data_IF_572777240105
#
_entry.id   IF_572777240105
#
_cell.length_a   1.000
_cell.length_b   1.000
_cell.length_c   1.000
_cell.angle_alpha   90.00
_cell.angle_beta   90.00
_cell.angle_gamma   90.00
#
_symmetry.space_group_name_H-M   'P 1'
#
loop_
_entity.id
_entity.type
_entity.pdbx_description
1 polymer ?
#
# COMPACT_ATOMS: atom_id res chain seq x y z
N UNK A 1 -25.22 -2.13 9.05
CA UNK A 1 -24.48 -0.57 8.46
C UNK A 1 -23.83 -0.84 8.99
N UNK A 2 -22.20 -0.70 8.12
CA UNK A 2 -20.96 -0.75 9.01
C UNK A 2 -20.56 1.35 9.33
N UNK A 3 -20.60 1.50 10.62
CA UNK A 3 -19.76 2.32 10.94
C UNK A 3 -18.92 3.34 10.25
N UNK A 4 -19.02 4.06 9.46
CA UNK A 4 -17.77 4.61 8.69
C UNK A 4 -16.90 5.11 9.04
N UNK A 5 -16.17 5.04 9.87
CA UNK A 5 -15.11 5.47 10.64
C UNK A 5 -14.39 7.36 10.09
N UNK A 6 -14.94 8.32 10.56
CA UNK A 6 -14.55 9.32 10.20
C UNK A 6 -12.33 9.91 10.42
N UNK A 7 -12.26 9.88 9.42
CA UNK A 7 -11.13 10.74 9.76
C UNK A 7 -10.23 9.23 9.16
N UNK A 8 -10.44 8.15 8.69
CA UNK A 8 -9.65 7.23 8.35
C UNK A 8 -8.61 7.34 7.02
N UNK A 9 -7.16 6.96 7.25
CA UNK A 9 -5.89 7.12 6.20
C UNK A 9 -5.75 5.54 6.18
N UNK A 10 -5.77 5.74 4.77
CA UNK A 10 -4.76 4.57 4.56
C UNK A 10 -3.09 4.80 3.72
N UNK A 11 -2.12 4.64 4.43
CA UNK A 11 -0.64 4.99 4.42
C UNK A 11 -0.40 3.79 3.87
N UNK A 12 0.61 4.13 2.47
CA UNK A 12 1.21 3.50 1.92
C UNK A 12 2.73 3.29 2.16
N UNK A 13 3.26 2.73 2.63
CA UNK A 13 5.08 2.82 3.25
C UNK A 13 5.76 1.97 1.96
N UNK A 14 6.69 2.97 1.21
CA UNK A 14 7.84 2.63 0.48
C UNK A 14 8.88 1.76 0.99
N UNK A 15 9.68 1.33 0.40
CA UNK A 15 10.93 0.23 0.49
C UNK A 15 11.91 1.00 1.62
N UNK A 16 12.05 2.49 1.59
CA UNK A 16 13.01 3.56 2.15
C UNK A 16 12.49 3.70 3.71
N UNK A 17 11.42 3.22 4.33
CA UNK A 17 10.92 3.39 5.65
C UNK A 17 12.24 3.14 7.04
N UNK A 18 13.00 2.53 6.46
CA UNK A 18 14.14 1.92 7.45
C UNK A 18 15.74 2.65 7.03
N UNK A 19 15.40 3.49 6.36
CA UNK A 19 16.58 4.37 6.18
C UNK A 19 16.84 5.56 7.10
N UNK A 20 18.21 5.71 8.14
CA UNK A 20 18.25 6.42 9.21
C UNK A 20 17.99 7.62 9.54
N UNK A 21 17.02 8.60 8.30
CA UNK A 21 16.84 9.43 8.13
C UNK A 21 14.86 9.90 8.00
N UNK A 22 14.62 8.44 8.45
CA UNK A 22 12.61 8.32 7.92
C UNK A 22 12.35 8.52 9.11
N UNK A 23 11.30 9.44 9.20
CA UNK A 23 9.88 10.38 10.45
C UNK A 23 9.10 9.66 10.28
N UNK A 24 8.79 9.07 9.07
CA UNK A 24 7.30 8.04 9.09
C UNK A 24 6.81 7.56 10.07
N UNK A 25 7.83 6.61 10.78
CA UNK A 25 7.54 6.42 12.12
C UNK A 25 7.09 7.04 13.18
N UNK A 26 7.30 8.40 13.36
CA UNK A 26 7.21 9.16 14.16
C UNK A 26 5.92 9.89 13.76
N UNK A 27 5.65 10.15 12.53
CA UNK A 27 4.75 10.92 12.12
C UNK A 27 3.11 9.63 12.50
N UNK A 28 3.63 8.80 12.40
CA UNK A 28 2.39 8.14 12.66
C UNK A 28 2.05 7.36 13.87
N UNK A 29 2.98 8.13 14.97
CA UNK A 29 2.82 7.85 16.06
C UNK A 29 2.07 9.23 16.87
N UNK A 30 2.50 10.05 15.96
CA UNK A 30 1.90 11.41 16.50
C UNK A 30 0.36 11.73 15.62
N UNK A 31 0.32 11.29 15.17
CA UNK A 31 -1.37 11.30 13.90
C UNK A 31 -2.44 10.17 15.00
N UNK A 32 -2.21 9.15 15.53
CA UNK A 32 -2.83 8.47 16.27
C UNK A 32 -2.77 8.90 17.17
N UNK A 33 -1.74 9.65 18.14
CA UNK A 33 -2.15 10.37 19.40
C UNK A 33 -3.05 11.67 19.37
N UNK A 34 -3.13 12.23 17.85
CA UNK A 34 -4.27 13.11 17.59
C UNK A 34 -5.57 12.86 16.94
N UNK A 35 -5.52 11.12 17.51
CA UNK A 35 -6.90 10.47 16.97
C UNK A 35 -7.32 10.46 15.38
N UNK A 36 -6.31 10.17 14.63
CA UNK A 36 -6.39 9.73 13.23
C UNK A 36 -6.68 8.31 13.51
N UNK A 37 -7.05 7.80 12.92
CA UNK A 37 -7.74 6.18 12.41
C UNK A 37 -6.22 6.05 11.42
N UNK A 38 -5.28 5.36 11.74
CA UNK A 38 -4.58 4.99 10.31
C UNK A 38 -4.16 3.33 10.48
N UNK A 39 -4.38 3.00 8.89
CA UNK A 39 -3.53 1.56 8.08
C UNK A 39 -2.96 1.64 7.83
N UNK A 40 -2.06 0.95 7.99
CA UNK A 40 -0.47 0.93 7.24
C UNK A 40 -0.15 -0.57 6.59
N UNK A 41 -0.36 -0.47 5.02
CA UNK A 41 0.16 -1.29 3.95
C UNK A 41 1.99 -0.81 3.56
N UNK A 42 2.51 -2.06 3.94
CA UNK A 42 4.16 -1.93 3.43
C UNK A 42 4.63 -2.79 2.34
N UNK A 43 5.64 -2.31 1.79
CA UNK A 43 6.33 -3.16 0.64
C UNK A 43 7.60 -4.25 1.50
N UNK A 44 8.59 -3.78 1.02
CA UNK A 44 9.95 -4.49 1.09
C UNK A 44 10.40 -5.24 0.09
N UNK A 45 10.50 -5.30 -1.32
CA UNK A 45 10.57 -5.92 -1.94
C UNK A 45 11.83 -6.08 -2.35
N UNK A 46 12.91 -4.99 -2.15
CA UNK A 46 14.36 -4.45 -1.79
C UNK A 46 14.88 -5.41 -0.71
N UNK A 47 14.59 -5.87 0.24
CA UNK A 47 14.79 -6.61 1.38
C UNK A 47 14.07 -8.45 0.93
N UNK A 48 13.37 -8.70 0.31
CA UNK A 48 13.07 -10.00 0.02
C UNK A 48 14.38 -9.92 -1.34
N UNK A 49 14.18 -9.67 -2.00
CA UNK A 49 15.82 -9.22 -3.10
C UNK A 49 17.01 -9.69 -2.31
N UNK A 50 17.38 -9.08 -1.38
CA UNK A 50 18.10 -9.00 -0.37
C UNK A 50 18.31 -10.54 0.13
N UNK A 51 17.13 -11.16 0.97
CA UNK A 51 17.03 -12.48 1.55
C UNK A 51 17.42 -13.78 0.28
N UNK A 52 16.48 -13.55 -0.81
CA UNK A 52 16.45 -14.41 -2.05
C UNK A 52 18.43 -14.47 -2.87
N UNK A 53 18.87 -13.23 -2.81
CA UNK A 53 20.26 -13.34 -3.16
C UNK A 53 21.21 -14.09 -2.34
N UNK A 54 21.10 -14.04 -0.85
CA UNK A 54 21.83 -14.71 0.14
C UNK A 54 21.31 -16.55 0.02
N UNK A 55 20.55 -16.88 -0.62
CA UNK A 55 20.45 -17.97 -0.80
C UNK A 55 20.52 -18.74 -2.56
N UNK A 56 21.42 -17.88 -2.85
CA UNK A 56 21.45 -18.01 -4.55
C UNK A 56 19.90 -18.18 -5.29
N UNK A 57 19.00 -17.80 -4.88
CA UNK A 57 17.45 -17.42 -6.01
C UNK A 57 17.61 -16.56 -6.42
N UNK A 58 17.81 -16.91 -7.81
CA UNK A 58 17.41 -15.96 -8.76
C UNK A 58 15.90 -15.02 -8.74
N UNK A 59 15.97 -14.05 -9.24
CA UNK A 59 14.31 -13.51 -9.30
C UNK A 59 14.07 -12.87 -10.75
N UNK A 60 13.29 -12.69 -11.26
CA UNK A 60 12.53 -12.36 -12.53
C UNK A 60 11.92 -10.89 -11.88
N UNK A 61 12.06 -9.56 -13.13
CA UNK A 61 10.48 -8.70 -12.37
C UNK A 61 10.11 -8.49 -13.91
N UNK A 62 8.60 -8.34 -13.52
CA UNK A 62 8.00 -8.12 -14.83
C UNK A 62 7.02 -7.15 -14.50
N UNK A 63 7.18 -5.95 -15.45
CA UNK A 63 6.72 -4.19 -15.24
C UNK A 63 6.47 -3.52 -13.47
N UNK A 64 7.89 -4.28 -12.86
CA UNK A 64 7.74 -3.51 -11.66
C UNK A 64 7.32 -4.78 -10.34
N UNK A 65 7.03 -6.09 -10.86
CA UNK A 65 6.48 -6.53 -10.14
C UNK A 65 7.31 -8.24 -10.11
N UNK A 66 7.71 -8.67 -8.61
CA UNK A 66 8.06 -9.90 -8.86
C UNK A 66 7.89 -10.87 -9.38
N UNK A 67 7.96 -12.23 -10.41
CA UNK A 67 7.78 -13.29 -11.26
C UNK A 67 7.95 -14.00 -9.94
N UNK A 68 6.77 -14.89 -8.99
CA UNK A 68 6.60 -14.97 -7.94
C UNK A 68 6.81 -16.80 -8.16
N UNK A 69 7.72 -17.63 -7.99
CA UNK A 69 7.52 -19.20 -7.70
C UNK A 69 6.95 -19.56 -6.47
N UNK A 70 7.17 -20.64 -6.63
CA UNK A 70 6.82 -21.35 -4.51
C UNK A 70 7.96 -20.95 -3.91
N UNK A 71 9.24 -20.99 -4.40
CA UNK A 71 10.56 -20.87 -3.62
C UNK A 71 10.62 -18.87 -2.99
N UNK A 72 9.85 -18.53 -3.96
CA UNK A 72 9.79 -17.12 -4.12
C UNK A 72 8.81 -16.24 -3.06
N UNK A 73 7.60 -17.48 -3.18
CA UNK A 73 6.63 -16.91 -2.46
C UNK A 73 6.95 -17.29 -0.86
N UNK A 74 7.71 -18.71 -0.45
CA UNK A 74 8.11 -18.87 1.27
C UNK A 74 8.77 -17.75 1.74
N UNK A 75 9.70 -16.89 0.57
CA UNK A 75 10.43 -15.97 0.94
C UNK A 75 9.26 -14.82 1.23
N UNK A 76 8.94 -14.23 0.39
CA UNK A 76 8.31 -13.19 0.19
C UNK A 76 7.18 -13.36 1.63
N UNK A 77 6.57 -14.51 2.34
CA UNK A 77 6.28 -15.27 2.78
C UNK A 77 6.58 -14.70 4.73
N UNK A 78 7.87 -15.33 4.81
CA UNK A 78 8.93 -15.20 5.47
C UNK A 78 9.34 -13.61 5.48
N UNK A 79 9.88 -13.10 4.87
CA UNK A 79 10.56 -11.73 4.95
C UNK A 79 9.24 -10.49 5.01
N UNK A 80 8.21 -10.64 4.69
CA UNK A 80 6.99 -9.40 4.49
C UNK A 80 6.48 -9.56 5.52
N UNK A 81 6.04 -10.92 5.73
CA UNK A 81 5.03 -11.36 7.04
C UNK A 81 5.48 -11.15 8.32
N UNK A 82 6.57 -12.43 8.34
CA UNK A 82 6.99 -12.15 9.71
C UNK A 82 8.24 -10.87 9.83
N UNK A 83 9.50 -10.71 8.90
CA UNK A 83 10.50 -9.78 9.44
C UNK A 83 10.16 -8.66 9.43
N UNK A 84 9.60 -8.14 8.30
CA UNK A 84 9.58 -6.42 7.58
C UNK A 84 8.43 -5.94 8.53
N UNK A 85 7.46 -6.95 8.42
CA UNK A 85 5.66 -6.54 9.32
C UNK A 85 6.48 -5.95 11.17
N UNK A 86 7.12 -7.33 11.40
CA UNK A 86 7.35 -7.20 12.92
C UNK A 86 8.07 -5.83 13.38
N UNK A 87 9.06 -5.70 12.63
CA UNK A 87 9.95 -4.75 13.03
C UNK A 87 9.56 -3.31 12.79
N UNK A 88 8.15 -2.77 11.63
CA UNK A 88 7.23 -1.61 11.31
C UNK A 88 6.58 -1.76 12.70
N UNK A 89 5.80 -2.67 13.42
CA UNK A 89 5.15 -2.59 14.72
C UNK A 89 6.04 -2.73 16.20
N UNK A 90 7.59 -2.69 15.90
CA UNK A 90 7.88 -3.09 16.78
C UNK A 90 8.40 -1.40 17.03
N UNK A 91 8.80 -0.96 16.09
CA UNK A 91 9.18 0.55 15.96
C UNK A 91 8.23 1.49 15.95
N UNK A 92 6.86 1.52 15.80
CA UNK A 92 5.97 2.22 16.48
C UNK A 92 5.52 2.03 17.89
N UNK A 93 5.79 0.51 18.25
CA UNK A 93 5.18 0.71 20.03
C UNK A 93 6.58 0.99 20.93
N UNK A 94 7.07 0.40 20.53
CA UNK A 94 8.88 1.40 21.26
C UNK A 94 8.24 2.82 21.60
N UNK A 95 7.61 3.36 20.58
CA UNK A 95 7.83 4.89 20.29
C UNK A 95 6.33 5.56 21.13
N UNK A 96 5.56 4.33 21.38
CA UNK A 96 4.55 3.94 22.56
C UNK A 96 2.93 4.55 21.75
N UNK A 97 3.39 4.22 20.61
CA UNK A 97 1.97 3.76 19.55
C UNK A 97 1.43 2.25 20.01
N UNK A 98 0.79 2.79 19.30
CA UNK A 98 -0.77 1.34 19.24
C UNK A 98 -0.72 0.46 18.15
N UNK A 99 0.10 -0.96 17.25
CA UNK A 99 0.01 -1.01 16.41
C UNK A 99 0.04 -2.70 16.58
N UNK A 100 -0.65 -3.56 15.40
CA UNK A 100 -1.33 -4.92 15.08
C UNK A 100 -0.57 -5.34 14.07
N UNK A 101 0.41 -6.36 13.92
CA UNK A 101 1.05 -6.57 12.02
C UNK A 101 0.31 -7.74 12.12
N UNK A 102 -0.41 -7.59 10.65
CA UNK A 102 -1.08 -8.74 9.92
C UNK A 102 -1.03 -8.64 8.69
N UNK A 103 -0.93 -9.62 7.80
CA UNK A 103 -1.01 -10.42 6.45
C UNK A 103 -2.45 -9.84 5.59
N UNK A 104 -2.78 -10.08 4.48
CA UNK A 104 -4.16 -10.05 3.97
C UNK A 104 -4.69 -11.33 3.68
N UNK A 105 -3.79 -12.25 4.21
CA UNK A 105 -4.55 -13.32 4.50
C UNK A 105 -5.60 -13.63 6.17
N UNK A 106 -5.19 -12.95 7.09
CA UNK A 106 -5.21 -12.89 7.98
C UNK A 106 -7.05 -12.85 8.43
N UNK A 107 -7.86 -13.09 8.96
CA UNK A 107 -9.22 -12.97 9.13
C UNK A 107 -9.74 -12.91 7.73
N UNK A 108 -9.26 -13.49 6.74
CA UNK A 108 -9.53 -13.80 5.22
C UNK A 108 -9.74 -12.49 4.48
N UNK A 109 -8.74 -11.26 5.08
CA UNK A 109 -9.27 -9.43 5.04
C UNK A 109 -8.70 -9.54 3.41
N UNK A 110 -7.64 -9.90 2.56
CA UNK A 110 -7.85 -10.08 1.32
C UNK A 110 -7.71 -11.46 0.91
N UNK A 111 -8.78 -11.74 -0.31
CA UNK A 111 -8.88 -13.07 -0.85
C UNK A 111 -8.81 -12.56 -2.71
N UNK A 112 -7.79 -13.46 -3.04
CA UNK A 112 -7.20 -13.44 -4.68
C UNK A 112 -7.43 -14.39 -5.40
N UNK A 113 -7.06 -14.52 -6.88
CA UNK A 113 -6.62 -15.56 -7.31
C UNK A 113 -5.59 -15.44 -8.38
N UNK A 114 -4.82 -16.14 -8.87
CA UNK A 114 -3.48 -15.81 -9.70
C UNK A 114 -3.97 -15.18 -10.89
N UNK A 115 -3.21 -14.34 -11.01
CA UNK A 115 -3.23 -13.19 -12.09
C UNK A 115 -2.87 -13.43 -13.51
N UNK A 116 -1.93 -14.25 -13.93
CA UNK A 116 -1.41 -15.16 -14.66
C UNK A 116 -0.20 -16.14 -14.39
N UNK A 117 -0.21 -16.76 -14.82
CA UNK A 117 0.68 -17.95 -14.89
C UNK A 117 2.27 -18.06 -14.83
N UNK A 118 2.59 -17.22 -16.10
CA UNK A 118 3.39 -16.73 -16.33
C UNK A 118 3.96 -15.83 -15.39
N UNK A 119 3.29 -14.75 -13.88
CA UNK A 119 3.85 -14.31 -12.93
C UNK A 119 3.86 -15.43 -11.71
N UNK A 120 3.31 -16.50 -12.04
CA UNK A 120 3.82 -17.67 -10.58
C UNK A 120 2.46 -17.20 -9.70
N UNK A 121 3.15 -17.19 -8.58
CA UNK A 121 1.33 -16.83 -7.62
C UNK A 121 1.72 -15.44 -6.77
N UNK A 122 1.74 -14.77 -8.06
CA UNK A 122 1.56 -13.34 -8.30
C UNK A 122 -0.33 -13.05 -8.06
N UNK A 123 -0.87 -12.67 -7.27
CA UNK A 123 -1.99 -12.59 -7.26
C UNK A 123 -3.29 -11.07 -7.97
N UNK A 124 -4.22 -11.51 -8.31
CA UNK A 124 -5.05 -10.11 -8.43
C UNK A 124 -6.34 -10.21 -7.27
N UNK A 125 -6.61 -9.39 -6.41
CA UNK A 125 -7.19 -9.07 -5.49
C UNK A 125 -9.21 -9.45 -5.79
N UNK A 126 -9.51 -10.35 -5.35
CA UNK A 126 -11.08 -10.66 -5.78
C UNK A 126 -12.40 -10.26 -4.78
N UNK A 127 -12.02 -9.94 -3.67
CA UNK A 127 -12.91 -9.83 -2.64
C UNK A 127 -11.87 -9.11 -1.27
N UNK A 128 -12.44 -8.24 -0.92
CA UNK A 128 -11.42 -7.35 0.90
C UNK A 128 -12.82 -8.37 1.44
N UNK A 129 -12.49 -8.20 2.89
CA UNK A 129 -13.36 -8.38 3.73
C UNK A 129 -12.53 -7.60 5.39
N UNK A 130 -12.98 -6.17 4.95
CA UNK A 130 -12.27 -5.29 6.17
C UNK A 130 -12.71 -5.40 7.41
N UNK A 131 -13.53 -6.64 7.87
CA UNK A 131 -14.14 -6.64 9.08
C UNK A 131 -13.25 -6.57 10.17
N UNK A 132 -11.69 -7.15 10.11
CA UNK A 132 -10.39 -7.27 11.24
C UNK A 132 -10.22 -5.90 11.09
N UNK A 133 -10.34 -5.16 10.05
CA UNK A 133 -9.48 -4.06 10.17
C UNK A 133 -10.06 -3.12 10.90
N UNK A 134 -11.62 -2.93 11.19
CA UNK A 134 -12.50 -2.12 11.90
C UNK A 134 -12.40 -2.32 13.21
N UNK A 135 -12.60 -3.86 13.50
CA UNK A 135 -12.04 -4.48 14.59
C UNK A 135 -10.81 -3.68 15.60
N UNK A 136 -9.67 -3.60 14.88
CA UNK A 136 -8.58 -2.89 15.05
C UNK A 136 -8.19 -1.60 15.53
N UNK A 137 -8.84 -0.89 14.47
CA UNK A 137 -9.50 0.49 14.82
C UNK A 137 -10.39 1.01 15.96
N UNK A 138 -11.32 0.26 16.06
CA UNK A 138 -12.21 0.44 17.16
C UNK A 138 -11.29 0.09 18.59
N UNK A 139 -10.46 -0.37 18.96
CA UNK A 139 -9.83 -1.12 19.84
C UNK A 139 -8.46 -0.31 20.00
N UNK A 140 -8.25 0.88 19.43
CA UNK A 140 -7.46 1.93 18.82
C UNK A 140 -6.18 1.01 18.54
N UNK A 141 -6.32 0.32 17.45
CA UNK A 141 -4.67 -0.30 16.94
C UNK A 141 -4.79 0.65 15.50
N UNK A 142 -3.63 0.35 15.36
CA UNK A 142 -2.78 0.70 14.07
C UNK A 142 -2.77 -0.38 13.48
N UNK A 143 -3.84 -1.27 12.52
CA UNK A 143 -3.05 -2.47 11.49
C UNK A 143 -2.31 -2.31 10.42
N UNK A 144 -0.90 -3.24 10.72
CA UNK A 144 0.05 -2.55 9.85
C UNK A 144 -0.05 -4.34 9.30
N UNK A 145 -0.23 -3.80 7.49
CA UNK A 145 -0.61 -5.08 6.28
C UNK A 145 0.50 -5.21 5.48
N UNK A 146 0.84 -6.36 5.52
CA UNK A 146 2.05 -7.45 5.08
C UNK A 146 1.28 -7.43 3.61
N UNK A 147 2.01 -7.66 2.78
CA UNK A 147 1.27 -7.96 0.65
C UNK A 147 1.30 -9.31 0.92
N UNK A 148 1.12 -10.57 1.58
CA UNK A 148 0.63 -11.69 1.55
C UNK A 148 -1.18 -11.87 1.63
N UNK A 149 -1.43 -13.08 0.94
CA UNK A 149 -3.29 -12.47 0.52
C UNK A 149 -3.53 -13.81 0.85
N UNK A 150 -5.03 -14.55 0.76
CA UNK A 150 -5.23 -15.53 0.67
C UNK A 150 -5.67 -16.11 -1.00
N UNK A 151 -5.23 -17.21 -1.44
CA UNK A 151 -5.33 -17.81 -2.80
C UNK A 151 -6.88 -18.33 -2.41
N UNK A 152 -7.60 -17.49 -2.76
CA UNK A 152 -9.24 -17.91 -2.19
C UNK A 152 -9.93 -18.83 -3.57
N UNK A 153 -9.52 -18.13 -4.16
CA UNK A 153 -10.35 -18.62 -5.92
C UNK A 153 -9.44 -19.29 -6.84
N UNK A 154 -10.23 -20.20 -7.51
CA UNK A 154 -9.64 -20.97 -9.10
C UNK A 154 -8.26 -21.76 -8.15
N UNK A 155 -8.55 -22.15 -6.99
CA UNK A 155 -6.54 -22.75 -6.65
C UNK A 155 -7.41 -24.20 -6.67
N UNK A 156 -6.01 -25.23 -6.80
CA UNK A 156 -5.43 -26.43 -7.38
C UNK A 156 -5.32 -26.64 -5.56
N UNK A 157 -5.83 -27.51 -5.53
CA UNK A 157 -5.48 -28.64 -3.95
C UNK A 157 -3.74 -28.55 -3.37
N UNK A 158 -3.38 -29.21 -4.90
CA UNK A 158 -2.09 -28.72 -5.06
C UNK A 158 -0.59 -27.50 -4.87
N UNK A 159 -2.23 -26.57 -5.15
CA UNK A 159 -1.07 -24.98 -5.26
C UNK A 159 -1.20 -24.43 -4.21
N UNK A 160 -0.23 -23.68 -3.40
CA UNK A 160 -0.27 -23.05 -2.24
C UNK A 160 -1.17 -22.35 -2.01
N UNK A 161 -1.43 -22.10 -0.76
CA UNK A 161 -2.72 -21.17 0.11
C UNK A 161 -2.62 -19.76 0.14
N UNK A 162 -1.23 -19.14 -0.14
CA UNK A 162 -0.93 -17.75 -0.35
C UNK A 162 -0.96 -17.32 -1.77
N UNK A 163 -0.99 -15.62 -1.56
CA UNK A 163 -0.81 -15.35 -2.69
C UNK A 163 0.09 -13.63 -2.56
N UNK A 164 1.35 -13.33 -3.33
CA UNK A 164 2.31 -12.15 -3.19
C UNK A 164 1.15 -11.40 -4.10
N UNK A 165 0.74 -10.21 -3.56
CA UNK A 165 -0.03 -9.05 -4.25
C UNK A 165 0.32 -7.72 -4.03
N UNK A 166 0.98 -6.67 -4.81
CA UNK A 166 1.48 -5.82 -4.57
C UNK A 166 0.99 -4.59 -3.91
N UNK A 167 1.83 -4.13 -2.46
CA UNK A 167 1.46 -3.10 -1.81
C UNK A 167 0.34 -1.93 -2.28
N UNK A 168 0.61 -1.20 -3.34
CA UNK A 168 -0.09 -0.75 -3.91
C UNK A 168 -1.15 -1.03 -4.20
N UNK A 169 -1.38 -1.91 -4.95
CA UNK A 169 -2.95 -2.65 -5.34
C UNK A 169 -3.67 -2.76 -3.89
N UNK A 170 -3.12 -3.46 -2.95
CA UNK A 170 -3.66 -3.60 -1.50
C UNK A 170 -4.34 -2.38 -0.78
N UNK A 171 -3.01 -1.71 -0.63
CA UNK A 171 -3.17 0.02 -0.17
C UNK A 171 -4.89 0.58 -1.27
N UNK A 172 -4.80 0.67 -2.29
CA UNK A 172 -6.18 1.44 -3.02
C UNK A 172 -7.57 0.55 -2.57
N UNK A 173 -7.26 -0.90 -2.82
CA UNK A 173 -8.28 -1.94 -2.67
C UNK A 173 -8.72 -1.44 -1.25
N UNK A 174 -8.17 -1.85 0.14
CA UNK A 174 -8.53 -1.43 1.41
C UNK A 174 -8.95 0.59 1.10
N UNK A 175 -8.39 0.92 0.84
CA UNK A 175 -8.94 2.61 1.08
C UNK A 175 -10.28 2.24 0.15
N UNK A 176 -10.29 1.62 -1.17
CA UNK A 176 -11.78 1.73 -1.52
C UNK A 176 -12.66 1.14 -1.14
N UNK A 177 -12.45 -0.32 -0.26
CA UNK A 177 -13.45 -0.75 0.36
C UNK A 177 -14.14 -0.78 2.02
N UNK A 178 -12.94 0.36 2.41
CA UNK A 178 -13.55 0.94 3.87
C UNK A 178 -13.86 2.18 3.68
N UNK A 179 -14.10 2.66 2.43
CA UNK A 179 -14.61 4.39 1.87
C UNK A 179 -13.92 5.33 3.07
N UNK A 180 -12.44 5.32 2.90
CA UNK A 180 -10.95 5.79 3.78
C UNK A 180 -11.39 7.38 3.14
N UNK A 181 -10.87 8.50 4.38
CA UNK A 181 -11.21 9.98 3.73
C UNK A 181 -10.01 9.90 2.49
N UNK A 182 -8.76 9.27 3.00
CA UNK A 182 -7.20 9.78 2.28
C UNK A 182 -6.48 8.30 2.09
N UNK A 183 -5.71 8.19 0.80
CA UNK A 183 -4.78 7.57 0.21
C UNK A 183 -3.74 7.93 0.17
N UNK A 184 -2.58 7.83 1.19
CA UNK A 184 -1.37 8.88 0.66
C UNK A 184 -0.27 7.44 0.60
N UNK A 185 0.52 7.28 -0.67
CA UNK A 185 1.34 6.56 -1.08
C UNK A 185 2.77 7.47 -0.79
N UNK A 186 3.62 6.52 0.23
CA UNK A 186 4.92 7.37 0.62
C UNK A 186 5.96 6.68 -0.47
N UNK A 187 6.62 7.35 -1.23
CA UNK A 187 7.50 6.98 -2.35
C UNK A 187 8.79 7.20 -2.09
N UNK A 188 9.97 7.55 -3.19
CA UNK A 188 10.88 7.47 -3.01
C UNK A 188 11.62 8.68 -4.03
N UNK A 189 10.12 9.01 -4.60
CA UNK A 189 10.36 10.81 -5.71
C UNK A 189 8.70 11.47 -5.08
N UNK A 190 9.27 12.79 -5.72
CA UNK A 190 8.42 13.95 -4.85
C UNK A 190 6.94 13.77 -5.07
N UNK A 191 6.69 13.11 -5.98
CA UNK A 191 5.04 12.73 -7.25
C UNK A 191 5.43 12.62 -8.33
N UNK A 192 4.33 12.80 -9.45
CA UNK A 192 4.32 13.02 -10.62
C UNK A 192 4.81 13.86 -11.69
N UNK A 193 5.58 14.05 -12.51
CA UNK A 193 6.35 15.03 -13.38
C UNK A 193 6.06 14.94 -14.56
N UNK A 194 5.59 16.13 -15.53
CA UNK A 194 4.87 15.84 -16.86
C UNK A 194 6.40 15.60 -17.53
N UNK A 195 6.18 15.93 -19.01
CA UNK A 195 7.05 15.20 -19.48
C UNK A 195 8.73 16.48 -19.40
N UNK A 196 8.17 17.79 -19.55
CA UNK A 196 8.85 18.79 -19.09
C UNK A 196 9.84 18.18 -17.73
N UNK A 197 9.47 17.57 -16.92
CA UNK A 197 10.40 17.26 -15.51
C UNK A 197 9.61 18.22 -14.75
N UNK A 198 8.09 18.83 -14.35
CA UNK A 198 7.82 19.75 -13.72
C UNK A 198 6.97 18.69 -12.81
N UNK A 199 6.65 18.61 -11.80
CA UNK A 199 6.01 18.19 -10.43
C UNK A 199 4.59 18.63 -11.17
N UNK A 200 4.05 18.02 -11.18
CA UNK A 200 2.28 18.10 -11.07
C UNK A 200 1.88 18.01 -9.50
N UNK A 201 1.23 18.98 -8.94
CA UNK A 201 1.34 19.41 -7.78
C UNK A 201 -0.61 18.49 -7.76
N UNK A 202 -1.04 18.76 -8.78
CA UNK A 202 -2.68 18.18 -8.79
C UNK A 202 -3.00 17.45 -9.31
N UNK A 203 -3.63 16.65 -10.42
CA UNK A 203 -3.82 15.18 -11.33
C UNK A 203 -5.52 15.39 -11.08
N UNK A 204 -6.43 15.28 -11.73
CA UNK A 204 -7.68 14.61 -11.76
C UNK A 204 -7.36 13.22 -12.31
N UNK A 205 -8.09 12.16 -11.57
CA UNK A 205 -7.90 10.58 -12.10
C UNK A 205 -8.48 10.59 -13.32
N UNK A 206 -8.95 11.28 -14.10
CA UNK A 206 -8.85 10.77 -15.58
C UNK A 206 -7.71 11.22 -16.06
N UNK A 207 -7.17 12.53 -16.11
CA UNK A 207 -5.73 12.90 -16.43
C UNK A 207 -4.39 11.43 -16.03
N UNK A 208 -4.73 11.24 -14.85
CA UNK A 208 -3.88 10.11 -14.57
C UNK A 208 -3.84 8.50 -15.75
N UNK A 209 -4.94 8.34 -15.59
CA UNK A 209 -5.30 7.43 -16.87
C UNK A 209 -4.41 8.02 -18.44
N UNK A 210 -4.57 8.77 -19.04
CA UNK A 210 -3.62 9.65 -20.08
C UNK A 210 -2.34 9.36 -20.08
N UNK A 211 -1.71 9.05 -18.29
CA UNK A 211 -0.57 9.57 -18.11
C UNK A 211 0.24 8.14 -18.09
N UNK A 212 -1.20 7.02 -18.40
CA UNK A 212 -0.63 5.54 -18.07
C UNK A 212 -0.93 5.37 -19.60
N UNK A 213 -1.68 5.66 -20.59
CA UNK A 213 -1.94 5.22 -22.20
C UNK A 213 -1.01 5.72 -22.35
N UNK A 214 0.07 7.42 -22.38
CA UNK A 214 0.54 7.70 -23.39
C UNK A 214 2.68 7.17 -23.12
N UNK A 215 2.36 6.46 -21.37
CA UNK A 215 3.90 6.10 -21.36
C UNK A 215 4.77 6.76 -20.58
N UNK A 216 4.52 8.17 -20.45
CA UNK A 216 4.87 9.09 -19.10
C UNK A 216 4.73 8.65 -17.46
N UNK A 217 3.95 7.91 -17.74
CA UNK A 217 3.90 6.90 -15.96
C UNK A 217 4.73 5.40 -16.72
N UNK A 218 5.42 5.36 -15.73
CA UNK A 218 6.33 3.53 -16.35
C UNK A 218 6.72 3.37 -14.69
N UNK A 219 6.86 1.78 -15.65
CA UNK A 219 7.33 1.14 -14.05
C UNK A 219 6.87 0.69 -13.06
N UNK A 220 7.49 1.37 -11.78
CA UNK A 220 6.63 1.33 -10.29
C UNK A 220 5.74 2.35 -10.36
N UNK A 221 5.83 3.38 -11.11
CA UNK A 221 4.71 4.57 -11.04
C UNK A 221 3.04 3.85 -11.67
N UNK A 222 2.97 2.85 -12.69
CA UNK A 222 1.85 2.62 -12.44
C UNK A 222 1.29 1.52 -11.92
N UNK A 223 1.53 0.95 -10.99
CA UNK A 223 0.85 0.24 -9.78
C UNK A 223 0.14 1.31 -8.98
N UNK A 224 0.93 2.59 -8.48
CA UNK A 224 0.68 3.48 -7.74
C UNK A 224 -0.54 4.23 -8.14
N UNK A 225 -0.14 4.60 -9.48
CA UNK A 225 -1.35 5.60 -9.84
C UNK A 225 -3.15 4.62 -9.88
N UNK A 226 -3.06 3.35 -10.77
CA UNK A 226 -3.66 2.80 -10.46
C UNK A 226 -4.55 2.77 -9.23
N UNK A 227 -3.63 2.44 -8.11
CA UNK A 227 -4.17 2.15 -6.28
C UNK A 227 -5.08 3.28 -6.43
N UNK A 228 -4.57 4.83 -6.90
CA UNK A 228 -5.10 6.38 -6.29
C UNK A 228 -6.16 6.08 -7.32
N UNK A 229 -6.26 5.25 -8.66
CA UNK A 229 -7.62 5.45 -9.63
C UNK A 229 -8.95 4.72 -8.43
N UNK A 230 -7.97 3.48 -8.60
CA UNK A 230 -8.85 2.38 -7.77
C UNK A 230 -9.70 3.06 -6.80
N UNK A 231 -8.86 4.00 -5.65
CA UNK A 231 -9.32 4.75 -4.78
C UNK A 231 -10.43 5.24 -4.58
N UNK A 232 -10.07 6.45 -5.96
CA UNK A 232 -11.49 7.40 -5.54
C UNK A 232 -12.45 7.24 -6.74
N UNK A 233 -12.70 5.96 -7.32
CA UNK A 233 -13.58 5.00 -7.97
C UNK A 233 -14.96 5.19 -6.64
N UNK A 234 -14.09 5.15 -5.26
CA UNK A 234 -15.77 5.09 -4.36
C UNK A 234 -14.84 6.61 -3.58
N UNK A 235 -15.82 6.75 -2.13
CA UNK A 235 -15.81 8.02 -1.30
C UNK A 235 -14.27 8.48 -0.93
N UNK A 236 -13.67 8.07 -1.41
CA UNK A 236 -12.06 8.58 -1.20
C UNK A 236 -11.90 9.81 -1.85
N UNK A 237 -11.21 11.07 -1.22
CA UNK A 237 -11.81 11.99 -1.36
C UNK A 237 -10.30 12.65 -1.47
N UNK A 238 -8.99 12.05 -1.41
CA UNK A 238 -8.02 12.31 -1.91
C UNK A 238 -7.21 11.40 -1.90
N UNK A 239 -5.91 11.17 -2.87
CA UNK A 239 -5.16 10.15 -3.10
C UNK A 239 -3.90 11.13 -2.88
N UNK A 240 -2.89 11.00 -2.31
CA UNK A 240 -1.58 11.76 -2.36
C UNK A 240 -0.15 10.74 -2.60
N UNK A 241 0.88 11.14 -3.64
CA UNK A 241 2.22 10.25 -4.07
C UNK A 241 2.86 11.73 -3.00
N UNK A 242 3.87 11.36 -2.47
CA UNK A 242 5.07 11.84 -1.98
C UNK A 242 6.03 11.07 -1.25
N UNK A 243 7.02 11.95 -1.32
CA UNK A 243 8.35 11.55 -0.81
C UNK A 243 8.54 11.50 0.46
N UNK A 244 8.54 10.19 0.74
CA UNK A 244 8.39 9.92 2.40
C UNK A 244 10.00 9.76 2.98
N UNK A 245 10.93 10.51 2.21
CA UNK A 245 12.11 10.49 2.29
C UNK A 245 12.54 11.63 3.62
N UNK A 246 11.53 12.63 2.98
CA UNK A 246 11.47 14.44 3.77
C UNK A 246 10.85 14.07 5.16
N UNK A 247 11.69 14.84 6.11
CA UNK A 247 11.42 14.99 7.19
C UNK A 247 9.86 15.40 7.52
N UNK A 248 8.94 14.44 8.57
CA UNK A 248 7.80 15.04 8.44
C UNK A 248 7.10 14.85 7.23
N UNK A 249 7.30 13.54 6.10
CA UNK A 249 6.44 14.07 4.84
C UNK A 249 5.30 13.90 5.38
N UNK A 250 4.69 12.73 6.13
CA UNK A 250 2.93 12.52 6.36
C UNK A 250 2.67 13.45 7.21
N UNK A 251 2.70 13.75 7.91
CA UNK A 251 2.62 14.98 9.02
C UNK A 251 2.47 16.10 7.99
N UNK A 252 2.99 16.80 7.85
CA UNK A 252 3.34 17.80 6.66
C UNK A 252 1.88 17.72 5.95
N UNK A 253 1.64 16.43 5.40
CA UNK A 253 0.42 16.58 4.04
C UNK A 253 -0.90 16.40 4.98
N UNK A 254 -0.94 15.77 6.04
CA UNK A 254 -2.40 15.56 6.94
C UNK A 254 -2.66 17.15 7.55
N UNK A 255 -1.31 17.90 8.20
CA UNK A 255 -1.74 19.10 8.68
C UNK A 255 -1.80 20.24 7.87
N UNK A 256 -0.80 20.78 6.52
CA UNK A 256 -0.93 21.46 5.49
C UNK A 256 -1.21 21.31 4.36
N UNK A 257 -1.14 19.94 3.91
CA UNK A 257 -1.46 19.98 2.25
C UNK A 257 0.39 20.14 2.05
N UNK A 258 0.99 19.18 2.01
CA UNK A 258 2.44 18.44 1.94
C UNK A 258 2.78 18.78 0.44
N UNK A 259 3.73 18.48 -0.13
CA UNK A 259 4.70 18.78 -1.43
C UNK A 259 4.30 17.89 -2.30
N UNK A 260 3.73 16.87 -2.46
CA UNK A 260 3.27 15.97 -3.57
C UNK A 260 2.56 16.01 -4.55
N UNK A 261 2.21 14.97 -5.19
CA UNK A 261 1.33 15.37 -5.85
C UNK A 261 -0.01 15.07 -5.61
N UNK A 262 -1.23 15.35 -5.53
CA UNK A 262 -2.99 14.93 -5.05
C UNK A 262 -3.45 14.57 -6.54
N UNK A 263 -4.23 13.37 -6.51
CA UNK A 263 -5.12 13.15 -7.37
C UNK A 263 -6.22 12.95 -6.64
N UNK A 264 -7.35 14.00 -6.71
CA UNK A 264 -8.74 14.26 -6.55
C UNK A 264 -9.56 14.76 -7.55
N UNK A 265 -10.71 14.54 -7.61
CA UNK A 265 -11.49 15.64 -8.56
C UNK A 265 -11.56 16.75 -8.07
N UNK A 266 -11.64 17.68 -9.10
CA UNK A 266 -11.20 19.49 -8.61
C UNK A 266 -12.67 19.88 -8.48
N UNK A 267 -13.76 19.50 -8.61
CA UNK A 267 -14.96 19.87 -8.65
C UNK A 267 -16.15 19.66 -7.50
N UNK A 268 -15.74 18.66 -6.88
CA UNK A 268 -16.70 17.92 -5.54
C UNK A 268 -17.65 16.94 -6.54
N UNK A 269 -17.90 16.44 -7.70
CA UNK A 269 -18.50 15.74 -8.32
C UNK A 269 -18.64 14.65 -8.24
N UNK A 270 -19.70 14.12 -7.30
CA UNK A 270 -19.83 12.64 -7.51
C UNK A 270 -19.95 12.21 -8.57
N UNK A 271 -19.31 11.39 -9.28
CA UNK A 271 -19.81 10.19 -10.41
C UNK A 271 -20.77 9.70 -9.83
N UNK A 272 -22.15 9.89 -10.56
CA UNK A 272 -23.63 9.03 -10.20
C UNK A 272 -23.08 8.19 -11.19
#
# INVERSE_FOLDING_TARGET
MSLKLKNLIIVKLGGSIFESKDTTIEDVVTLQKQGQHLILVHGGANIVTKWLKRQNTLTDFFQGERVTDQASLEMVTAVLGGLVNKEIVASINIRNGKAVGICGVDGSLIQGRVRNKKMGYVGNIVKVDHSILMTLLESGFIPVIAPVSLHAFGRSLSAPPLLNINGDTIAGEIAYSTGAEKLILLTDVDGIYDEAGRLLPLLPPTEVELLIESGVASGGMIPKLKACIRASSNSVTTCTILNGRKGHALLNEIESGGSGTRIENPLGETIE
#
